data_IF_198944613582
#
_entry.id   IF_198944613582
#
_cell.length_a   1.000
_cell.length_b   1.000
_cell.length_c   1.000
_cell.angle_alpha   90.00
_cell.angle_beta   90.00
_cell.angle_gamma   90.00
#
_symmetry.space_group_name_H-M   'P 1'
#
loop_
_entity.id
_entity.type
_entity.pdbx_description
1 polymer ?
#
# COMPACT_ATOMS: atom_id res chain seq x y z
N UNK A 1 -13.75 26.47 -2.73
CA UNK A 1 -14.33 25.42 -2.87
C UNK A 1 -13.71 24.27 -3.73
N UNK A 2 -12.15 23.35 -3.25
CA UNK A 2 -11.42 23.41 -3.87
C UNK A 2 -12.06 22.36 -4.51
N UNK A 3 -12.00 22.37 -5.95
CA UNK A 3 -12.91 21.16 -6.71
C UNK A 3 -12.43 19.86 -6.78
N UNK A 4 -13.15 19.00 -6.09
CA UNK A 4 -12.68 17.52 -6.31
C UNK A 4 -12.16 17.05 -7.48
N UNK A 5 -12.43 17.54 -8.10
CA UNK A 5 -11.93 17.09 -9.77
C UNK A 5 -10.44 17.64 -10.12
N UNK A 6 -9.94 18.90 -9.61
CA UNK A 6 -8.55 19.02 -9.30
C UNK A 6 -8.10 18.37 -8.58
N UNK A 7 -8.62 17.60 -7.23
CA UNK A 7 -7.96 16.92 -6.26
C UNK A 7 -7.87 15.94 -6.45
N UNK A 8 -8.89 15.13 -7.50
CA UNK A 8 -8.92 13.95 -7.95
C UNK A 8 -7.71 13.77 -9.06
N UNK A 9 -7.57 14.61 -10.19
CA UNK A 9 -6.89 14.78 -11.17
C UNK A 9 -5.16 14.70 -10.90
N UNK A 10 -5.01 15.55 -9.94
CA UNK A 10 -3.67 15.51 -8.94
C UNK A 10 -2.97 14.66 -8.74
N UNK A 11 -4.08 13.78 -7.46
CA UNK A 11 -4.03 12.82 -6.61
C UNK A 11 -3.94 11.32 -7.06
N UNK A 12 -4.72 11.20 -7.95
CA UNK A 12 -5.81 10.11 -8.10
C UNK A 12 -4.89 8.75 -9.08
N UNK A 13 -3.48 9.37 -9.29
CA UNK A 13 -2.13 8.16 -9.88
C UNK A 13 -1.55 8.09 -8.56
N UNK A 14 -1.54 8.98 -7.62
CA UNK A 14 -0.31 8.68 -6.29
C UNK A 14 -1.28 7.72 -5.18
N UNK A 15 -2.78 8.21 -4.86
CA UNK A 15 -3.65 6.79 -4.42
C UNK A 15 -3.62 5.79 -4.50
N UNK A 16 -3.88 5.42 -6.43
CA UNK A 16 -3.95 4.45 -6.81
C UNK A 16 -2.50 3.59 -6.83
N UNK A 17 -1.57 4.30 -6.77
CA UNK A 17 -0.20 3.71 -6.67
C UNK A 17 0.07 3.02 -5.06
N UNK A 18 -0.34 3.92 -4.41
CA UNK A 18 -0.11 3.33 -3.21
C UNK A 18 -1.27 2.28 -2.70
N UNK A 19 -2.33 2.64 -2.96
CA UNK A 19 -3.36 1.10 -2.91
C UNK A 19 -2.86 0.04 -3.78
N UNK A 20 -2.04 0.00 -4.84
CA UNK A 20 -2.32 -0.97 -5.24
C UNK A 20 -0.44 -1.97 -4.79
N UNK A 21 0.37 -1.14 -4.12
CA UNK A 21 1.38 -1.46 -3.56
C UNK A 21 0.99 -2.14 -1.87
N UNK A 22 -0.27 -1.48 -1.67
CA UNK A 22 -0.75 -1.90 -0.77
C UNK A 22 -1.53 -3.09 -0.46
N UNK A 23 -2.47 -3.25 -1.31
CA UNK A 23 -3.40 -4.14 -1.72
C UNK A 23 -2.62 -5.37 -2.22
N UNK A 24 -2.11 -5.14 -3.06
CA UNK A 24 -1.21 -5.91 -4.23
C UNK A 24 -2.17 -6.68 -5.46
N UNK A 25 -3.40 -5.95 -5.65
CA UNK A 25 -4.15 -6.16 -6.29
C UNK A 25 -5.25 -4.91 -7.23
N UNK A 26 -4.74 -5.22 -8.38
CA UNK A 26 -5.19 -3.82 -9.19
C UNK A 26 -6.98 -3.24 -9.09
N UNK A 27 -7.71 -4.65 -8.93
CA UNK A 27 -8.61 -4.04 -8.61
C UNK A 27 -9.69 -3.33 -7.84
N UNK A 28 -9.00 -4.10 -6.68
CA UNK A 28 -8.67 -3.65 -5.22
C UNK A 28 -8.12 -2.20 -5.03
N UNK A 29 -7.20 -2.33 -5.79
CA UNK A 29 -6.32 -0.90 -5.72
C UNK A 29 -7.73 0.31 -6.29
N UNK A 30 -8.11 -0.13 -7.60
CA UNK A 30 -9.15 0.94 -8.20
C UNK A 30 -10.36 1.10 -7.13
N UNK A 31 -10.66 0.03 -6.65
CA UNK A 31 -12.06 0.37 -5.47
C UNK A 31 -11.56 1.19 -4.42
N UNK A 32 -10.23 0.60 -4.21
CA UNK A 32 -9.55 1.67 -2.61
C UNK A 32 -9.39 3.32 -3.16
N UNK A 33 -8.98 3.49 -4.38
CA UNK A 33 -8.89 4.90 -5.14
C UNK A 33 -9.93 5.73 -4.81
N UNK A 34 -10.97 5.05 -5.44
CA UNK A 34 -12.49 5.19 -5.83
C UNK A 34 -13.00 5.79 -4.21
N UNK A 35 -13.38 4.75 -3.22
CA UNK A 35 -13.64 5.37 -2.04
C UNK A 35 -13.05 6.16 -1.01
N UNK A 36 -11.62 6.41 -1.39
CA UNK A 36 -10.38 7.10 -0.86
C UNK A 36 -10.74 9.11 -1.08
N UNK A 37 -11.35 9.15 -2.48
CA UNK A 37 -11.79 10.02 -2.90
C UNK A 37 -13.06 10.58 -2.70
N UNK A 38 -14.09 9.70 -2.72
CA UNK A 38 -15.96 9.40 -2.06
C UNK A 38 -15.19 10.06 -0.84
N UNK A 39 -14.72 9.27 0.51
CA UNK A 39 -14.14 9.62 1.65
C UNK A 39 -13.86 11.41 1.69
N UNK A 40 -12.54 11.28 1.14
CA UNK A 40 -12.31 12.53 1.38
C UNK A 40 -13.35 13.89 1.28
N UNK A 41 -13.89 13.53 -0.13
CA UNK A 41 -15.17 14.60 -0.60
C UNK A 41 -16.37 14.53 0.52
N UNK A 42 -16.70 13.67 1.27
CA UNK A 42 -17.62 13.86 2.97
C UNK A 42 -16.51 14.40 3.58
N UNK A 43 -15.59 14.34 3.57
CA UNK A 43 -14.80 14.86 4.92
C UNK A 43 -14.14 16.03 4.49
N UNK A 44 -14.81 16.67 3.58
CA UNK A 44 -13.93 18.04 3.07
C UNK A 44 -12.95 18.97 4.14
N UNK A 45 -13.84 18.85 5.44
CA UNK A 45 -13.74 20.14 6.46
C UNK A 45 -12.71 19.52 7.45
N UNK A 46 -12.33 18.07 7.00
CA UNK A 46 -11.28 17.53 8.30
C UNK A 46 -10.02 17.14 8.15
N UNK A 47 -9.76 17.67 7.12
CA UNK A 47 -7.96 17.51 6.82
C UNK A 47 -7.04 18.30 8.10
N UNK A 48 -6.75 17.07 8.93
CA UNK A 48 -6.23 17.10 10.00
C UNK A 48 -4.56 16.97 9.80
N UNK A 49 -4.22 16.46 8.65
CA UNK A 49 -2.68 15.63 8.54
C UNK A 49 -1.69 16.94 7.42
N UNK A 50 -0.45 17.29 8.07
CA UNK A 50 0.11 18.14 7.60
C UNK A 50 0.42 18.46 5.70
N UNK A 51 0.22 17.25 5.14
CA UNK A 51 0.05 17.13 3.80
C UNK A 51 -1.19 16.66 2.81
N UNK A 52 -1.98 16.78 2.27
CA UNK A 52 -3.20 16.40 1.29
C UNK A 52 -2.98 14.94 0.68
N UNK A 53 -1.64 14.25 0.18
CA UNK A 53 -1.31 13.24 -0.14
C UNK A 53 -1.56 12.39 1.09
N UNK A 54 -0.61 12.83 2.45
CA UNK A 54 -0.47 12.26 3.87
C UNK A 54 -1.98 12.13 3.89
N UNK A 55 -2.69 12.95 3.83
CA UNK A 55 -4.62 13.01 4.56
C UNK A 55 -4.89 11.69 3.58
N UNK A 56 -4.88 11.50 2.29
CA UNK A 56 -5.13 10.65 0.98
C UNK A 56 -5.14 9.41 1.26
N UNK A 57 -3.42 9.18 1.94
CA UNK A 57 -3.10 7.79 2.33
C UNK A 57 -3.44 7.24 3.43
N UNK A 58 -3.91 8.23 4.22
CA UNK A 58 -4.41 7.84 5.41
C UNK A 58 -6.22 6.90 5.40
N UNK A 59 -6.90 8.06 4.50
CA UNK A 59 -8.24 7.74 4.01
C UNK A 59 -8.01 6.29 3.16
N UNK A 60 -7.10 5.97 2.34
CA UNK A 60 -6.63 4.75 1.82
C UNK A 60 -6.52 3.69 2.33
N UNK A 61 -5.79 3.78 3.75
CA UNK A 61 -5.04 2.91 4.32
C UNK A 61 -6.40 2.28 5.40
N UNK A 62 -7.30 2.94 5.72
CA UNK A 62 -8.62 2.61 6.13
C UNK A 62 -9.42 2.36 5.76
N UNK A 63 -9.73 2.63 4.08
CA UNK A 63 -10.67 1.81 3.25
C UNK A 63 -10.08 0.29 3.41
N UNK A 64 -8.95 0.13 2.91
CA UNK A 64 -7.87 -1.30 2.97
C UNK A 64 -8.21 -1.63 4.30
N UNK A 65 -7.63 -1.38 5.56
CA UNK A 65 -8.36 -1.91 6.59
C UNK A 65 -9.72 -2.48 6.77
N UNK A 66 -10.72 -1.71 6.38
CA UNK A 66 -12.16 -1.75 6.56
C UNK A 66 -12.49 -2.89 5.46
N UNK A 67 -11.86 -3.05 4.48
CA UNK A 67 -11.75 -4.54 3.50
C UNK A 67 -11.21 -5.18 4.29
N UNK A 68 -10.29 -5.53 4.46
CA UNK A 68 -9.65 -7.00 5.59
C UNK A 68 -10.85 -7.20 6.72
N UNK A 69 -10.93 -6.25 7.26
CA UNK A 69 -11.92 -6.56 8.28
C UNK A 69 -12.89 -7.47 8.43
N UNK A 70 -13.83 -7.14 6.80
CA UNK A 70 -14.60 -7.52 6.10
C UNK A 70 -14.82 -8.83 5.69
N UNK A 71 -13.73 -9.07 5.19
CA UNK A 71 -13.33 -10.52 4.49
C UNK A 71 -12.70 -10.90 5.90
N UNK A 72 -12.00 -10.90 6.62
CA UNK A 72 -12.09 -11.65 7.88
C UNK A 72 -13.20 -12.06 8.52
N UNK A 73 -14.61 -11.46 8.41
CA UNK A 73 -15.65 -11.40 9.34
C UNK A 73 -16.38 -12.83 8.09
N UNK A 74 -16.04 -12.42 7.02
CA UNK A 74 -16.90 -13.55 5.92
C UNK A 74 -15.82 -14.94 6.40
N UNK A 75 -14.68 -14.83 6.03
CA UNK A 75 -14.25 -15.95 6.33
C UNK A 75 -14.06 -16.77 7.97
N UNK A 76 -14.73 -16.02 8.90
CA UNK A 76 -15.15 -17.01 10.04
C UNK A 76 -16.32 -17.43 9.90
N UNK A 77 -17.13 -17.29 8.71
CA UNK A 77 -18.46 -17.68 8.59
C UNK A 77 -18.27 -18.96 7.12
N UNK A 78 -17.28 -18.73 6.47
CA UNK A 78 -16.96 -20.01 5.24
C UNK A 78 -15.73 -20.39 5.09
N UNK A 79 -15.49 -21.56 5.63
CA UNK A 79 -14.22 -21.61 5.88
C UNK A 79 -13.01 -21.58 4.56
N UNK A 80 -13.06 -21.03 3.79
CA UNK A 80 -12.43 -20.43 2.63
C UNK A 80 -11.53 -19.47 2.68
N UNK A 81 -10.40 -19.77 3.13
CA UNK A 81 -9.27 -18.93 3.24
C UNK A 81 -8.71 -17.95 1.85
N UNK A 82 -9.25 -16.60 2.04
CA UNK A 82 -8.85 -15.91 1.06
C UNK A 82 -7.22 -16.60 0.56
N UNK A 83 -6.99 -16.71 -1.03
CA UNK A 83 -6.06 -16.55 -1.68
C UNK A 83 -5.06 -15.51 -1.81
N UNK A 84 -3.93 -15.23 -1.23
CA UNK A 84 -3.09 -14.25 -0.58
C UNK A 84 -2.39 -13.90 -2.19
N UNK A 85 -2.58 -15.08 -2.88
CA UNK A 85 -2.05 -14.86 -4.25
C UNK A 85 -2.64 -13.53 -5.08
N UNK A 86 -1.17 -13.21 -5.95
CA UNK A 86 -1.65 -11.81 -6.83
C UNK A 86 -2.58 -12.57 -8.04
N UNK A 87 -3.77 -11.60 -8.04
CA UNK A 87 -4.93 -12.19 -9.01
C UNK A 87 -4.55 -12.06 -10.52
N UNK A 88 -5.12 -13.35 -11.26
CA UNK A 88 -5.16 -13.07 -12.86
C UNK A 88 -5.01 -11.79 -13.28
N UNK A 89 -5.81 -10.91 -13.33
CA UNK A 89 -5.83 -9.92 -13.36
C UNK A 89 -4.59 -8.51 -13.43
N UNK A 90 -4.26 -8.69 -12.32
CA UNK A 90 -2.76 -8.11 -11.77
C UNK A 90 -1.70 -8.66 -12.42
N UNK A 91 -1.43 -10.40 -12.45
CA UNK A 91 -0.69 -11.34 -13.83
C UNK A 91 -0.50 -10.66 -15.02
N UNK A 92 -1.87 -10.40 -15.44
CA UNK A 92 -2.06 -9.85 -16.76
C UNK A 92 -1.34 -8.61 -17.27
N UNK A 93 -2.04 -7.27 -16.14
CA UNK A 93 -2.05 -6.02 -16.57
C UNK A 93 -0.24 -5.22 -16.26
N UNK A 94 0.43 -6.63 -15.24
CA UNK A 94 1.78 -5.61 -14.33
C UNK A 94 2.82 -6.59 -15.01
N UNK A 95 4.10 -5.80 -15.48
CA UNK A 95 5.39 -6.56 -15.38
C UNK A 95 5.97 -7.83 -14.61
N UNK A 96 6.46 -8.53 -15.43
CA UNK A 96 7.62 -9.11 -14.14
C UNK A 96 7.98 -8.53 -12.94
N UNK A 97 8.16 -7.46 -13.20
CA UNK A 97 9.58 -6.96 -12.03
C UNK A 97 8.17 -6.09 -11.66
N UNK A 98 6.97 -5.25 -11.66
CA UNK A 98 6.34 -5.13 -10.81
C UNK A 98 5.69 -6.08 -10.00
N UNK A 99 5.21 -7.43 -10.24
CA UNK A 99 4.86 -8.29 -9.78
C UNK A 99 5.75 -8.84 -8.85
N UNK A 100 7.18 -9.13 -9.26
CA UNK A 100 7.94 -9.40 -8.03
C UNK A 100 7.90 -8.54 -6.75
N UNK A 101 7.73 -6.86 -6.98
CA UNK A 101 7.70 -6.20 -6.17
C UNK A 101 6.47 -6.21 -5.25
N UNK A 102 5.18 -6.78 -6.03
CA UNK A 102 3.99 -6.78 -5.12
C UNK A 102 3.79 -7.55 -4.39
N UNK A 103 4.43 -9.14 -4.85
CA UNK A 103 4.73 -10.14 -4.27
C UNK A 103 5.84 -9.85 -2.83
N UNK A 104 6.92 -9.39 -2.84
CA UNK A 104 7.98 -8.73 -1.74
C UNK A 104 7.11 -7.99 -1.06
N UNK A 105 6.61 -7.38 -1.18
CA UNK A 105 5.56 -6.40 -0.04
C UNK A 105 4.17 -7.25 0.42
N UNK A 106 3.85 -7.98 -0.19
CA UNK A 106 2.80 -8.63 0.19
C UNK A 106 3.20 -9.49 1.71
N UNK A 107 4.75 -9.95 1.65
CA UNK A 107 5.49 -11.08 2.64
C UNK A 107 5.53 -10.02 3.68
N UNK A 108 5.35 -8.58 3.83
CA UNK A 108 5.46 -7.77 5.09
C UNK A 108 4.15 -7.48 5.60
N UNK A 109 4.16 -7.49 7.01
CA UNK A 109 2.88 -7.08 8.15
C UNK A 109 2.55 -6.18 7.24
N UNK A 110 1.09 -5.28 7.46
CA UNK A 110 0.37 -4.79 6.31
C UNK A 110 0.72 -3.01 7.40
N UNK A 111 1.27 -3.30 8.76
CA UNK A 111 1.53 -1.96 9.13
C UNK A 111 2.55 -1.38 8.85
N UNK A 112 3.92 -2.75 8.37
CA UNK A 112 5.28 -2.92 8.06
C UNK A 112 5.15 -2.37 6.35
N UNK A 113 4.30 -2.78 6.00
CA UNK A 113 4.06 -1.94 4.57
C UNK A 113 3.98 -1.01 4.15
N UNK A 114 2.45 -0.23 5.00
CA UNK A 114 2.00 0.75 5.07
C UNK A 114 2.90 1.79 5.32
N UNK A 115 3.70 1.95 6.63
CA UNK A 115 5.10 2.62 7.53
C UNK A 115 6.08 3.20 6.01
N UNK A 116 6.27 1.63 5.53
CA UNK A 116 7.29 2.16 4.35
C UNK A 116 6.90 2.64 3.36
N UNK A 117 5.29 2.28 2.60
CA UNK A 117 5.14 3.07 1.55
C UNK A 117 4.70 4.32 1.88
N UNK A 118 4.51 5.04 2.95
CA UNK A 118 4.37 6.08 3.28
C UNK A 118 5.54 7.15 3.40
N UNK A 119 6.97 6.47 3.78
CA UNK A 119 7.86 6.84 3.52
C UNK A 119 8.77 6.94 2.27
N UNK A 120 8.10 6.10 1.17
CA UNK A 120 9.12 6.50 -0.02
C UNK A 120 8.26 6.35 -0.60
N UNK A 121 7.12 6.58 -0.91
CA UNK A 121 6.33 7.18 -2.17
C UNK A 121 6.20 8.98 -1.77
N UNK A 122 6.06 9.14 -0.72
CA UNK A 122 5.32 10.14 -0.17
C UNK A 122 6.99 11.38 0.56
N UNK A 123 7.62 10.61 0.39
CA UNK A 123 9.37 10.88 1.44
C UNK A 123 8.27 11.73 2.81
N UNK A 124 6.78 11.13 3.07
CA UNK A 124 6.60 11.87 4.53
C UNK A 124 7.13 11.54 5.74
N UNK A 125 7.51 12.92 6.69
CA UNK A 125 8.44 13.05 7.91
C UNK A 125 7.94 11.77 8.64
N UNK A 126 9.16 11.17 9.30
CA UNK A 126 8.02 10.20 10.66
C UNK A 126 7.76 10.43 11.73
N UNK A 127 7.68 11.90 11.93
CA UNK A 127 6.74 12.18 12.66
C UNK A 127 5.21 12.07 12.13
N UNK A 128 4.88 12.79 10.60
CA UNK A 128 3.96 12.96 10.35
C UNK A 128 3.58 11.12 9.89
N UNK A 129 4.20 10.27 9.69
CA UNK A 129 3.96 9.02 9.62
C UNK A 129 3.40 8.88 11.02
N UNK A 130 3.76 8.79 12.10
CA UNK A 130 3.41 8.54 13.31
C UNK A 130 2.10 9.14 13.87
N UNK A 131 1.96 10.08 13.53
CA UNK A 131 0.72 10.66 13.85
C UNK A 131 -0.14 10.21 13.39
N UNK A 132 -0.33 10.24 11.80
CA UNK A 132 -1.23 9.40 11.13
C UNK A 132 -1.70 8.06 11.34
N UNK A 133 -0.81 7.05 11.96
CA UNK A 133 -0.73 5.89 12.47
C UNK A 133 -1.35 5.95 13.86
N UNK A 134 -1.03 6.35 14.47
CA UNK A 134 -1.33 6.45 16.30
C UNK A 134 -0.46 5.80 17.11
N UNK A 135 0.66 5.70 16.24
CA UNK A 135 2.17 5.42 16.87
C UNK A 135 3.67 6.69 17.50
N UNK A 136 4.60 5.77 18.22
CA UNK A 136 5.35 6.56 18.40
C UNK A 136 6.64 6.59 17.25
N UNK A 137 7.05 7.99 17.26
CA UNK A 137 7.93 8.07 15.98
C UNK A 137 9.12 7.43 16.09
N UNK A 138 9.34 6.55 17.31
CA UNK A 138 10.86 5.66 16.82
C UNK A 138 10.28 4.62 16.40
N UNK A 139 8.86 4.40 16.78
CA UNK A 139 8.73 2.99 16.27
C UNK A 139 8.25 3.19 14.30
N UNK A 140 8.02 4.35 14.46
CA UNK A 140 7.59 4.71 12.83
C UNK A 140 8.98 4.40 12.16
N UNK A 141 10.00 4.93 12.47
CA UNK A 141 11.46 4.94 11.78
C UNK A 141 12.24 3.21 12.14
N UNK A 142 12.12 2.88 13.15
CA UNK A 142 12.65 1.23 13.68
C UNK A 142 11.69 0.43 12.40
N UNK A 143 10.69 0.70 12.10
CA UNK A 143 9.68 -0.08 11.61
C UNK A 143 10.05 -0.44 10.01
N UNK A 144 10.42 0.78 9.64
CA UNK A 144 11.06 1.71 8.26
C UNK A 144 11.92 0.93 7.91
N UNK A 145 13.03 0.95 8.87
CA UNK A 145 14.26 0.12 8.39
C UNK A 145 13.77 -1.25 8.83
N UNK A 146 13.34 -1.93 9.59
CA UNK A 146 12.61 -3.30 9.62
C UNK A 146 12.20 -3.94 8.21
N UNK A 147 11.61 -3.26 7.83
CA UNK A 147 10.60 -3.29 6.69
C UNK A 147 11.77 -3.65 4.99
N UNK A 148 12.68 -2.58 5.19
CA UNK A 148 13.67 -2.19 3.63
C UNK A 148 14.68 -3.62 4.33
N UNK A 149 15.12 -4.11 5.51
CA UNK A 149 15.87 -5.08 5.92
C UNK A 149 15.17 -6.40 5.47
N UNK A 150 14.24 -6.93 5.25
CA UNK A 150 13.18 -8.01 5.01
C UNK A 150 13.11 -7.78 3.18
N UNK A 151 12.79 -6.88 3.10
CA UNK A 151 12.74 -6.46 1.36
C UNK A 151 14.12 -6.93 0.54
N UNK A 152 15.26 -6.73 1.51
CA UNK A 152 16.90 -6.86 1.24
C UNK A 152 16.89 -8.36 1.10
N UNK A 153 16.61 -9.23 2.57
CA UNK A 153 16.87 -10.64 2.51
C UNK A 153 15.69 -10.89 1.27
N UNK A 154 14.51 -10.79 1.04
CA UNK A 154 13.92 -11.22 0.34
C UNK A 154 14.46 -11.44 -1.42
N UNK A 155 14.92 -9.89 -1.50
CA UNK A 155 15.66 -9.98 -2.87
C UNK A 155 17.15 -10.33 -3.08
N UNK A 156 17.79 -11.02 -1.48
CA UNK A 156 19.00 -11.60 -1.78
C UNK A 156 18.77 -13.31 -2.36
N UNK A 157 17.35 -13.76 -1.90
CA UNK A 157 17.56 -14.70 -1.70
C UNK A 157 16.82 -15.07 -3.09
N UNK A 158 16.10 -14.52 -4.02
CA UNK A 158 15.83 -14.28 -5.10
C UNK A 158 17.00 -14.41 -5.76
N UNK A 159 18.22 -13.55 -5.72
CA UNK A 159 18.75 -13.93 -6.26
C UNK A 159 19.62 -14.81 -6.46
N UNK A 160 19.75 -15.39 -5.12
CA UNK A 160 20.70 -16.85 -4.95
C UNK A 160 19.88 -18.14 -5.63
N UNK A 161 18.18 -17.37 -5.30
CA UNK A 161 17.32 -19.02 -5.65
C UNK A 161 17.42 -19.05 -7.23
N UNK A 162 17.56 -18.12 -7.92
CA UNK A 162 17.49 -17.86 -9.67
C UNK A 162 19.07 -17.66 -10.04
N UNK A 163 19.97 -18.99 -9.90
CA UNK A 163 21.48 -18.46 -11.32
C UNK A 163 20.83 -17.88 -12.61
N UNK A 164 21.97 -16.72 -12.52
CA UNK A 164 21.79 -15.58 -13.51
C UNK A 164 21.55 -16.56 -14.63
N UNK A 165 20.24 -16.18 -15.25
CA UNK A 165 19.54 -16.54 -16.64
C UNK A 165 19.93 -15.59 -17.35
N UNK A 166 21.11 -16.02 -18.28
CA UNK A 166 21.80 -14.71 -19.07
C UNK A 166 22.92 -13.77 -18.69
N UNK A 167 23.87 -14.48 -18.78
CA UNK A 167 25.43 -13.90 -18.64
C UNK A 167 25.39 -14.98 -20.65
N UNK A 168 25.16 -14.06 -21.71
CA UNK A 168 25.58 -14.73 -22.90
C UNK A 168 26.52 -13.59 -22.88
N UNK A 169 27.69 -14.95 -24.35
CA UNK A 169 28.87 -13.95 -24.20
C UNK A 169 28.63 -12.55 -25.33
#
# INVERSE_FOLDING_TARGET
MTDIEDLYKRYAGDVRRFALYLCGDVVMADEITSDTFVRAWMAADRIRQPTVRGYLFTIARNAYTDLLRRAARHTQLDENMPDTRISAQTQMEQSAEVRAVLAALQQLPEMERTVLLMRTLDEMPYEEIAETLGIPMVNARVTVHRARLKLMQTRQAWREAVPAAGAKP
#
